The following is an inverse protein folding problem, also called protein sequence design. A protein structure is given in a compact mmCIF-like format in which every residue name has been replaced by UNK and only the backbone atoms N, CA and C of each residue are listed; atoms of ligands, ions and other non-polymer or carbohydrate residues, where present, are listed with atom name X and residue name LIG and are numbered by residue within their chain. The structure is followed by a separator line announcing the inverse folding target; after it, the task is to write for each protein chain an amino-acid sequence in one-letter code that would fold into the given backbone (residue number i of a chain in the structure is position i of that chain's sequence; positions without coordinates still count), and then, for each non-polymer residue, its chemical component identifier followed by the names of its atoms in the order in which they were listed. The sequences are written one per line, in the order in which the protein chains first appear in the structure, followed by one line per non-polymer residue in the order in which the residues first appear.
data_IF_478850948109
#
_entry.id   IF_478850948109
#
_cell.length_a   1.000
_cell.length_b   1.000
_cell.length_c   1.000
_cell.angle_alpha   90.00
_cell.angle_beta   90.00
_cell.angle_gamma   90.00
#
_symmetry.space_group_name_H-M   'P 1'
#
loop_
_entity.id
_entity.type
_entity.pdbx_description
1 polymer ?
#
# COMPACT_ATOMS: atom_id res chain seq x y z
N UNK A 1 -12.82 -5.01 2.34
CA UNK A 1 -12.73 -6.21 1.79
C UNK A 1 -13.62 -6.49 0.37
N UNK A 2 -15.24 -6.19 0.49
CA UNK A 2 -15.87 -6.33 -0.33
C UNK A 2 -15.48 -5.69 -1.30
N UNK A 3 -14.79 -4.23 -1.72
CA UNK A 3 -14.68 -3.50 -3.19
C UNK A 3 -13.40 -3.45 -3.14
N UNK A 4 -12.74 -4.66 -2.77
CA UNK A 4 -11.52 -5.35 -2.90
C UNK A 4 -11.75 -6.28 -4.38
N UNK A 5 -12.61 -7.15 -4.19
CA UNK A 5 -13.16 -8.46 -4.50
C UNK A 5 -13.50 -8.04 -5.78
N UNK A 6 -14.51 -6.40 -6.29
CA UNK A 6 -14.90 -6.33 -6.90
C UNK A 6 -14.06 -5.50 -7.99
N UNK A 7 -13.35 -4.78 -7.13
CA UNK A 7 -12.70 -3.62 -8.19
C UNK A 7 -11.45 -3.92 -8.43
N UNK A 8 -10.72 -4.91 -7.41
CA UNK A 8 -9.57 -5.01 -7.99
C UNK A 8 -8.83 -4.18 -6.66
N UNK A 9 -7.79 -4.80 -5.95
CA UNK A 9 -6.62 -3.64 -4.80
C UNK A 9 -6.00 -2.35 -5.22
N UNK A 10 -6.53 -2.13 -6.52
CA UNK A 10 -5.73 -0.74 -6.82
C UNK A 10 -6.83 0.08 -7.09
N UNK A 11 -7.91 0.08 -8.22
CA UNK A 11 -8.70 0.92 -7.87
C UNK A 11 -9.80 1.23 -6.45
N UNK A 12 -10.14 -0.45 -5.70
CA UNK A 12 -10.76 0.43 -4.16
C UNK A 12 -9.63 1.05 -3.34
N UNK A 13 -8.31 0.67 -3.26
CA UNK A 13 -7.30 1.96 -2.42
C UNK A 13 -7.48 3.41 -3.20
N UNK A 14 -7.11 3.40 -4.47
CA UNK A 14 -7.85 5.01 -5.28
C UNK A 14 -8.82 5.59 -4.50
N UNK A 15 -9.99 4.78 -4.37
CA UNK A 15 -11.43 5.20 -4.66
C UNK A 15 -11.83 5.38 -2.89
N UNK A 16 -11.01 4.81 -2.18
CA UNK A 16 -11.03 4.48 -0.50
C UNK A 16 -9.57 5.16 0.03
N UNK A 17 -9.37 6.09 0.75
CA UNK A 17 -8.37 6.54 1.55
C UNK A 17 -8.19 5.35 2.65
N UNK A 18 -9.10 4.96 3.20
CA UNK A 18 -8.66 4.54 4.72
C UNK A 18 -8.35 2.94 3.98
N UNK A 19 -8.39 2.45 2.70
CA UNK A 19 -7.92 1.27 2.09
C UNK A 19 -6.46 1.73 1.51
N UNK A 20 -6.26 3.08 1.24
CA UNK A 20 -4.67 3.49 0.91
C UNK A 20 -3.92 3.38 2.05
N UNK A 21 -4.72 4.01 3.21
CA UNK A 21 -3.52 4.19 4.31
C UNK A 21 -3.00 2.73 4.97
N UNK A 22 -4.12 1.64 4.44
CA UNK A 22 -3.66 -0.01 5.16
C UNK A 22 -2.58 -0.03 3.96
N UNK A 23 -1.99 0.42 2.89
CA UNK A 23 -0.92 -0.40 1.79
C UNK A 23 0.50 -0.43 2.27
N UNK A 24 1.07 -1.46 2.68
CA UNK A 24 2.23 -1.52 2.93
C UNK A 24 3.41 -1.98 2.34
N UNK A 25 3.32 -2.64 0.96
CA UNK A 25 3.88 -3.39 -0.09
C UNK A 25 3.48 -3.30 -1.24
N UNK A 26 4.29 -3.15 -2.46
CA UNK A 26 3.44 -2.40 -3.59
C UNK A 26 5.03 -3.10 -4.84
N UNK A 27 4.87 -4.47 -5.72
CA UNK A 27 5.80 -4.33 -6.50
C UNK A 27 6.86 -4.50 -6.19
N UNK A 28 7.03 -5.69 -4.95
CA UNK A 28 8.82 -5.61 -4.03
C UNK A 28 9.12 -4.67 -3.39
N UNK A 29 8.32 -3.46 -3.23
CA UNK A 29 8.81 -2.09 -2.28
C UNK A 29 7.97 -2.04 -1.29
N UNK A 30 8.06 -1.65 -0.54
CA UNK A 30 7.74 -0.55 0.74
C UNK A 30 7.23 0.12 0.32
N UNK A 31 5.87 0.78 0.83
CA UNK A 31 4.80 2.18 0.61
C UNK A 31 4.41 2.89 1.72
N UNK A 32 4.06 1.94 3.05
CA UNK A 32 3.80 2.26 4.06
C UNK A 32 5.12 3.16 4.90
N UNK A 33 4.61 4.41 5.80
CA UNK A 33 6.10 5.56 5.91
C UNK A 33 6.35 4.62 7.31
N UNK A 34 5.52 4.02 8.45
CA UNK A 34 5.88 3.51 9.41
C UNK A 34 6.62 2.01 9.48
N UNK A 35 6.58 0.93 8.28
CA UNK A 35 7.26 -0.14 7.61
C UNK A 35 8.25 0.25 7.37
N UNK A 36 8.99 1.74 6.60
CA UNK A 36 9.93 2.17 5.89
C UNK A 36 10.64 2.35 7.07
N UNK A 37 10.06 3.19 7.93
CA UNK A 37 11.05 3.54 9.80
C UNK A 37 11.27 2.45 10.41
N UNK A 38 10.63 1.30 9.86
CA UNK A 38 10.71 -0.11 11.08
C UNK A 38 11.91 -0.77 10.27
N UNK A 39 12.38 -1.07 8.67
CA UNK A 39 12.59 -1.52 8.45
C UNK A 39 13.62 -0.91 6.70
N UNK A 40 14.72 0.23 7.53
CA UNK A 40 15.26 1.20 6.45
C UNK A 40 16.73 0.78 5.73
N UNK A 41 17.04 -0.56 5.72
CA UNK A 41 17.55 -1.66 4.98
C UNK A 41 16.64 -2.35 3.45
N UNK A 42 15.09 -1.91 3.69
CA UNK A 42 14.25 -3.26 2.87
C UNK A 42 14.33 -1.74 1.25
N UNK A 43 14.06 -2.22 0.29
CA UNK A 43 13.46 -1.32 -0.85
C UNK A 43 12.42 -0.78 -0.69
N UNK A 44 12.24 1.03 -0.43
CA UNK A 44 11.27 1.57 -0.98
C UNK A 44 10.65 1.87 -1.86
N UNK A 45 9.53 2.32 -2.18
CA UNK A 45 8.87 2.99 -3.34
C UNK A 45 9.51 4.55 -3.27
N UNK A 46 10.42 5.13 -4.76
CA UNK A 46 10.30 6.27 -4.62
C UNK A 46 9.34 7.06 -4.61
N UNK A 47 8.95 8.13 -3.60
CA UNK A 47 7.76 9.54 -4.20
C UNK A 47 7.73 10.20 -5.39
#
# INVERSE_FOLDING_TARGET
VRRIAEHGWAEAAASDPALAEGLNTQAGRLTHPGVIAAFPDLPAREG
#
